data_IF_539902272506
#
_entry.id   IF_539902272506
#
_cell.length_a   1.000
_cell.length_b   1.000
_cell.length_c   1.000
_cell.angle_alpha   90.00
_cell.angle_beta   90.00
_cell.angle_gamma   90.00
#
_symmetry.space_group_name_H-M   'P 1'
#
loop_
_entity.id
_entity.type
_entity.pdbx_description
1 polymer ?
#
# COMPACT_ATOMS: atom_id res chain seq x y z
N UNK A 1 -33.61 -4.42 4.61
CA UNK A 1 -32.29 -3.58 4.38
C UNK A 1 -31.27 -4.08 5.53
N UNK A 2 -30.39 -4.48 4.23
CA UNK A 2 -29.16 -5.04 4.82
C UNK A 2 -28.55 -4.33 5.79
N UNK A 3 -28.17 -4.21 6.83
CA UNK A 3 -27.21 -3.33 7.25
C UNK A 3 -25.95 -2.69 7.20
N UNK A 4 -25.49 -1.62 6.95
CA UNK A 4 -24.28 -0.86 6.02
C UNK A 4 -22.52 -2.10 6.01
N UNK A 5 -22.71 -2.75 7.81
CA UNK A 5 -22.28 -4.14 8.03
C UNK A 5 -22.14 -5.02 6.99
N UNK A 6 -23.50 -5.42 6.93
CA UNK A 6 -22.91 -6.50 5.97
C UNK A 6 -22.85 -6.61 4.42
N UNK A 7 -22.82 -5.68 4.51
CA UNK A 7 -22.04 -5.75 3.02
C UNK A 7 -20.74 -5.09 2.94
N UNK A 8 -19.97 -4.54 3.98
CA UNK A 8 -18.61 -4.77 3.78
C UNK A 8 -17.62 -6.21 4.37
N UNK A 9 -18.80 -7.21 4.58
CA UNK A 9 -18.38 -9.09 4.63
C UNK A 9 -18.90 -9.87 3.36
N UNK A 10 -19.71 -8.96 2.43
CA UNK A 10 -20.69 -9.74 1.88
C UNK A 10 -19.72 -9.75 -0.15
N UNK A 11 -19.40 -10.94 0.04
CA UNK A 11 -18.33 -11.77 -1.34
C UNK A 11 -19.28 -11.97 -2.05
N UNK A 12 -19.39 -11.44 -3.35
CA UNK A 12 -19.63 -11.83 -4.49
C UNK A 12 -18.76 -12.47 -5.52
N UNK A 13 -18.94 -13.17 -6.37
CA UNK A 13 -17.96 -13.57 -7.64
C UNK A 13 -17.03 -12.83 -8.07
N UNK A 14 -17.74 -11.25 -8.06
CA UNK A 14 -16.79 -10.70 -9.26
C UNK A 14 -15.90 -10.60 -8.14
N UNK A 15 -15.78 -9.95 -7.05
CA UNK A 15 -14.86 -9.90 -5.59
C UNK A 15 -13.80 -10.27 -5.85
N UNK A 16 -14.46 -11.94 -5.85
CA UNK A 16 -13.19 -13.26 -5.55
C UNK A 16 -12.44 -13.30 -6.86
N UNK A 17 -13.14 -13.24 -7.98
CA UNK A 17 -12.28 -13.04 -9.19
C UNK A 17 -10.88 -11.73 -9.42
N UNK A 18 -11.52 -10.66 -8.66
CA UNK A 18 -10.62 -9.25 -8.56
C UNK A 18 -9.37 -9.55 -7.71
N UNK A 19 -9.90 -10.66 -6.65
CA UNK A 19 -8.96 -10.55 -5.62
C UNK A 19 -8.15 -11.51 -6.47
N UNK A 20 -8.39 -12.82 -6.61
CA UNK A 20 -7.82 -13.68 -7.51
C UNK A 20 -6.64 -12.69 -8.57
N UNK A 21 -7.14 -12.13 -9.33
CA UNK A 21 -6.76 -11.28 -10.57
C UNK A 21 -5.04 -10.36 -9.59
N UNK A 22 -5.31 -9.99 -8.76
CA UNK A 22 -4.71 -9.01 -7.71
C UNK A 22 -3.40 -9.62 -7.40
N UNK A 23 -3.61 -11.01 -6.51
CA UNK A 23 -3.37 -11.76 -6.44
C UNK A 23 -2.10 -12.34 -7.67
N UNK A 24 -2.85 -12.58 -8.75
CA UNK A 24 -1.73 -13.27 -9.51
C UNK A 24 -0.57 -11.49 -10.23
N UNK A 25 -1.37 -10.78 -10.34
CA UNK A 25 -0.71 -9.68 -10.70
C UNK A 25 0.24 -8.95 -9.68
N UNK A 26 0.10 -9.01 -8.52
CA UNK A 26 1.10 -9.07 -7.53
C UNK A 26 2.27 -10.29 -7.66
N UNK A 27 1.92 -11.47 -7.52
CA UNK A 27 2.92 -12.30 -7.94
C UNK A 27 4.18 -12.48 -8.91
N UNK A 28 3.47 -11.85 -10.29
CA UNK A 28 4.21 -11.48 -11.52
C UNK A 28 5.08 -10.29 -10.80
N UNK A 29 4.58 -9.49 -10.61
CA UNK A 29 5.26 -8.24 -10.61
C UNK A 29 6.17 -7.54 -9.24
N UNK A 30 6.01 -8.80 -8.54
CA UNK A 30 7.30 -8.96 -7.09
C UNK A 30 8.44 -9.79 -7.91
N UNK A 31 7.45 -10.92 -8.86
CA UNK A 31 9.11 -11.50 -9.86
C UNK A 31 9.10 -10.96 -10.75
N UNK A 32 8.87 -9.67 -11.32
CA UNK A 32 9.51 -9.05 -11.79
C UNK A 32 10.67 -7.82 -11.47
N UNK A 33 10.17 -7.02 -10.57
CA UNK A 33 10.26 -6.27 -9.59
C UNK A 33 11.99 -7.05 -9.12
N UNK A 34 12.22 -8.04 -8.61
CA UNK A 34 13.22 -9.15 -8.35
C UNK A 34 14.27 -8.92 -9.06
N UNK A 35 14.14 -9.45 -10.35
CA UNK A 35 14.58 -9.79 -11.74
C UNK A 35 15.28 -8.58 -12.01
N UNK A 36 15.09 -7.21 -12.02
CA UNK A 36 14.53 -5.97 -12.23
C UNK A 36 16.26 -5.50 -11.70
N UNK A 37 16.24 -6.04 -10.24
CA UNK A 37 17.11 -6.00 -9.08
C UNK A 37 17.03 -4.21 -9.24
N UNK A 38 15.98 -3.49 -8.62
CA UNK A 38 15.40 -2.13 -8.48
C UNK A 38 16.18 -1.69 -7.04
N UNK A 39 17.42 -2.20 -6.72
CA UNK A 39 17.93 -1.53 -5.51
C UNK A 39 18.97 0.35 -5.94
N UNK A 40 18.59 0.90 -5.01
CA UNK A 40 18.51 2.33 -5.43
C UNK A 40 19.71 2.58 -4.75
N UNK A 41 19.97 2.31 -3.27
CA UNK A 41 21.34 2.59 -2.06
C UNK A 41 22.43 1.64 -2.75
N UNK A 42 23.43 1.77 -3.23
CA UNK A 42 24.57 0.79 -2.99
C UNK A 42 24.93 0.82 -1.84
N UNK A 43 25.14 1.54 -0.46
CA UNK A 43 24.90 1.46 0.90
C UNK A 43 23.80 0.46 1.52
N UNK A 44 22.67 0.22 1.00
CA UNK A 44 21.64 -0.02 1.40
C UNK A 44 20.78 -1.38 0.37
N UNK A 45 21.97 -2.24 -0.35
CA UNK A 45 21.08 -3.15 -1.25
C UNK A 45 19.94 -4.05 -0.87
N UNK A 46 19.86 -4.16 0.22
CA UNK A 46 18.43 -4.50 0.83
C UNK A 46 17.36 -3.49 0.21
N UNK A 47 17.37 -2.70 0.21
CA UNK A 47 16.18 -1.35 -0.09
C UNK A 47 16.09 -1.52 -1.55
N UNK A 48 14.99 -2.34 -2.26
CA UNK A 48 14.37 -2.60 -3.54
C UNK A 48 13.57 -2.07 -3.56
N UNK A 49 12.95 -1.21 -4.81
CA UNK A 49 11.74 -0.83 -5.14
C UNK A 49 10.92 -2.17 -5.72
N UNK A 50 9.99 -2.42 -5.56
CA UNK A 50 8.71 -2.89 -5.71
C UNK A 50 7.63 -2.31 -6.11
N UNK A 51 7.19 -2.85 -7.41
CA UNK A 51 5.94 -2.24 -8.39
C UNK A 51 4.80 -3.19 -7.90
N UNK A 52 4.59 -3.29 -6.38
CA UNK A 52 3.29 -4.22 -6.31
C UNK A 52 2.52 -3.25 -5.09
N UNK A 53 3.00 -1.80 -4.43
CA UNK A 53 2.17 -1.31 -3.90
C UNK A 53 0.72 -0.81 -4.13
N UNK A 54 0.94 -0.43 -4.92
CA UNK A 54 -0.49 0.08 -6.07
C UNK A 54 -1.39 -0.85 -6.05
N UNK A 55 -1.42 -2.09 -6.28
CA UNK A 55 -2.05 -3.37 -6.01
C UNK A 55 -3.13 -3.15 -5.08
N UNK A 56 -2.80 -3.12 -3.62
CA UNK A 56 -3.28 -2.94 -2.33
C UNK A 56 -3.95 -1.28 -2.45
N UNK A 57 -3.69 -0.76 -2.69
CA UNK A 57 -4.63 0.72 -3.12
C UNK A 57 -5.45 0.15 -3.90
N UNK A 58 -5.45 -0.47 -4.99
CA UNK A 58 -6.46 -1.24 -6.24
C UNK A 58 -7.48 -2.25 -5.74
N UNK A 59 -6.79 -2.83 -4.66
CA UNK A 59 -7.70 -3.76 -3.49
C UNK A 59 -8.65 -2.97 -2.82
N UNK A 60 -8.05 -1.74 -2.19
CA UNK A 60 -9.42 -1.51 -1.60
C UNK A 60 -10.47 -0.56 -2.26
N UNK A 61 -9.93 -0.06 -3.40
CA UNK A 61 -10.95 0.71 -4.45
C UNK A 61 -12.29 -0.49 -5.11
N UNK A 62 -11.75 -1.74 -5.35
CA UNK A 62 -12.67 -3.11 -5.85
C UNK A 62 -12.97 -3.82 -5.24
N UNK A 63 -12.94 -4.13 -4.02
CA UNK A 63 -13.21 -5.13 -3.05
C UNK A 63 -13.51 -4.67 -1.51
N UNK A 64 -12.66 -3.74 -0.98
CA UNK A 64 -12.75 -2.73 0.32
C UNK A 64 -11.83 -3.27 0.88
N UNK A 65 -11.98 -2.40 2.04
CA UNK A 65 -11.08 -2.38 3.16
C UNK A 65 -10.22 -3.49 4.09
N UNK A 66 -11.47 -4.39 4.39
CA UNK A 66 -11.31 -6.03 4.74
C UNK A 66 -10.50 -6.64 3.94
N UNK A 67 -10.79 -6.93 3.25
CA UNK A 67 -10.70 -8.25 1.80
C UNK A 67 -9.12 -7.60 1.78
N UNK A 68 -8.99 -6.20 1.11
CA UNK A 68 -7.63 -5.60 0.81
C UNK A 68 -6.63 -5.76 1.91
N UNK A 69 -6.86 -5.47 3.65
CA UNK A 69 -5.83 -5.73 4.32
C UNK A 69 -5.83 -7.33 4.54
N UNK A 70 -6.48 -8.45 4.60
CA UNK A 70 -6.80 -9.89 4.22
C UNK A 70 -5.66 -10.23 2.70
N UNK A 71 -5.77 -9.65 1.79
CA UNK A 71 -4.81 -9.63 0.92
C UNK A 71 -3.39 -9.12 0.99
N UNK A 72 -3.26 -7.85 1.50
CA UNK A 72 -2.23 -7.67 1.79
C UNK A 72 -1.21 -8.62 2.48
N UNK A 73 -1.58 -8.99 3.70
CA UNK A 73 -1.24 -10.00 4.60
C UNK A 73 -0.95 -11.39 3.74
N UNK A 74 -1.90 -12.00 3.13
CA UNK A 74 -1.48 -13.04 2.55
C UNK A 74 -0.49 -12.76 1.05
N UNK A 75 -0.43 -11.94 0.57
CA UNK A 75 0.66 -11.58 -0.40
C UNK A 75 1.98 -11.47 0.04
N UNK A 76 1.88 -10.79 1.07
CA UNK A 76 3.19 -10.28 1.81
C UNK A 76 4.35 -11.68 2.40
N UNK A 77 2.98 -12.56 2.53
CA UNK A 77 3.74 -14.16 3.62
C UNK A 77 3.71 -15.01 2.29
N UNK A 78 2.85 -14.59 1.01
CA UNK A 78 3.69 -15.53 -0.31
C UNK A 78 4.92 -15.16 -0.63
N UNK A 79 5.22 -13.86 -0.68
CA UNK A 79 6.57 -13.91 -0.82
C UNK A 79 7.95 -14.58 -0.59
N UNK A 80 7.56 -15.16 0.88
CA UNK A 80 8.84 -16.08 1.59
C UNK A 80 9.00 -17.79 0.79
N UNK A 81 7.23 -17.98 0.10
CA UNK A 81 7.55 -19.03 -0.40
C UNK A 81 8.43 -19.25 -1.55
N UNK A 82 7.97 -18.42 -2.97
CA UNK A 82 8.34 -18.36 -3.80
C UNK A 82 9.56 -17.12 -4.09
N UNK A 83 10.22 -16.13 -3.56
CA UNK A 83 11.05 -15.25 -3.50
C UNK A 83 11.92 -15.67 -2.38
N UNK A 84 11.80 -16.23 -1.55
CA UNK A 84 12.68 -16.84 -0.07
C UNK A 84 13.13 -15.19 0.28
N UNK A 85 12.32 -14.59 0.45
CA UNK A 85 12.67 -13.32 1.24
C UNK A 85 12.58 -13.85 2.88
N UNK A 86 13.57 -13.13 3.77
CA UNK A 86 13.16 -13.30 5.42
C UNK A 86 12.53 -12.96 5.76
N UNK A 87 12.22 -13.64 6.99
CA UNK A 87 10.45 -13.21 7.71
C UNK A 87 10.74 -12.01 8.06
N UNK A 88 11.46 -11.52 8.63
CA UNK A 88 11.59 -9.99 9.27
C UNK A 88 11.40 -8.87 8.14
N UNK A 89 11.94 -9.49 6.48
CA UNK A 89 12.05 -8.20 5.59
C UNK A 89 10.52 -8.78 5.08
N UNK A 90 9.77 -9.55 4.51
CA UNK A 90 8.55 -9.69 4.50
C UNK A 90 7.29 -9.06 5.46
N UNK A 91 7.81 -9.29 6.92
CA UNK A 91 7.15 -8.63 8.10
C UNK A 91 7.25 -7.42 7.87
N UNK A 92 8.49 -6.40 7.60
CA UNK A 92 8.26 -4.86 7.45
C UNK A 92 7.80 -4.42 6.04
N UNK A 93 8.07 -5.34 4.86
CA UNK A 93 6.91 -5.16 4.07
C UNK A 93 5.65 -5.07 3.88
N UNK A 94 5.13 -6.15 4.66
CA UNK A 94 3.77 -6.18 5.24
C UNK A 94 3.25 -4.80 5.59
N UNK A 95 4.06 -4.55 6.71
CA UNK A 95 3.81 -3.07 7.78
C UNK A 95 4.20 -1.97 6.59
N UNK A 96 4.78 -1.75 6.45
CA UNK A 96 4.81 -0.57 5.79
C UNK A 96 3.94 -0.36 4.41
N UNK A 97 3.30 -2.15 3.42
CA UNK A 97 2.22 -2.06 2.93
C UNK A 97 0.68 -1.60 3.75
N UNK A 98 0.53 -1.75 4.87
CA UNK A 98 -0.43 -2.28 5.40
C UNK A 98 -0.86 -0.23 6.15
N UNK A 99 0.34 -0.27 6.27
CA UNK A 99 0.39 1.58 6.89
C UNK A 99 -0.24 2.32 5.65
N UNK A 100 0.63 2.45 4.58
CA UNK A 100 -0.07 2.89 3.47
C UNK A 100 -1.25 2.81 2.81
N UNK A 101 -1.58 1.50 2.81
CA UNK A 101 -3.42 1.10 2.47
C UNK A 101 -4.17 1.83 3.73
N UNK A 102 -3.86 1.78 5.15
CA UNK A 102 -4.57 2.19 6.18
C UNK A 102 -5.44 3.63 6.19
N UNK A 103 -3.47 4.49 5.80
CA UNK A 103 -3.79 5.67 6.07
C UNK A 103 -4.41 6.20 4.90
N UNK A 104 -3.99 5.84 3.33
CA UNK A 104 -5.16 5.89 2.48
C UNK A 104 -6.49 5.78 2.61
N UNK A 105 -6.78 4.70 3.29
CA UNK A 105 -8.11 4.47 3.47
C UNK A 105 -9.24 5.22 4.39
N UNK A 106 -8.07 5.88 5.41
CA UNK A 106 -8.79 6.47 6.52
C UNK A 106 -8.96 7.80 5.88
N UNK A 107 -7.46 8.69 5.53
CA UNK A 107 -7.79 9.78 4.77
C UNK A 107 -8.93 9.93 3.38
N UNK A 108 -9.03 9.04 2.46
CA UNK A 108 -10.19 8.77 1.66
C UNK A 108 -11.51 9.25 2.21
N UNK A 109 -11.97 8.69 3.85
CA UNK A 109 -13.03 8.87 4.38
C UNK A 109 -13.22 10.24 4.96
N UNK A 110 -12.37 10.32 5.65
CA UNK A 110 -11.96 12.03 5.83
C UNK A 110 -12.01 13.21 5.19
N UNK A 111 -11.28 12.58 3.93
CA UNK A 111 -11.02 14.11 3.30
C UNK A 111 -12.66 13.95 2.48
N UNK A 112 -12.95 12.91 1.69
CA UNK A 112 -14.08 12.86 1.02
C UNK A 112 -15.51 13.76 2.37
N UNK A 113 -15.17 13.00 3.19
CA UNK A 113 -16.67 13.85 4.52
C UNK A 113 -16.50 15.04 4.36
N UNK A 114 -15.32 15.68 4.58
CA UNK A 114 -14.60 16.78 4.74
C UNK A 114 -15.11 18.17 3.43
N UNK A 115 -14.60 17.24 2.29
CA UNK A 115 -15.11 18.53 1.34
C UNK A 115 -16.69 17.88 1.04
N UNK A 116 -17.30 16.91 1.32
CA UNK A 116 -18.72 17.24 1.07
C UNK A 116 -19.65 18.15 2.18
N UNK A 117 -18.81 18.54 3.12
CA UNK A 117 -20.02 19.01 3.66
C UNK A 117 -19.07 20.69 3.32
N UNK A 118 -18.53 20.87 3.18
CA UNK A 118 -17.63 22.37 2.56
C UNK A 118 -18.36 22.75 1.33
N UNK A 119 -18.49 21.65 0.27
CA UNK A 119 -19.20 21.81 -0.70
C UNK A 119 -20.69 21.58 -0.83
N UNK A 120 -21.42 21.74 -1.04
CA UNK A 120 -23.08 21.58 -0.76
C UNK A 120 -23.19 21.00 -2.44
N UNK A 121 -22.49 20.96 -3.53
CA UNK A 121 -22.74 20.30 -4.62
C UNK A 121 -21.91 18.57 -5.24
N UNK A 122 -22.67 18.56 -5.63
CA UNK A 122 -22.13 17.20 -6.23
C UNK A 122 -20.66 17.08 -6.46
N UNK A 123 -20.01 16.20 -6.03
CA UNK A 123 -18.58 15.82 -6.60
C UNK A 123 -18.13 15.67 -7.67
N UNK A 124 -17.82 16.92 -8.61
CA UNK A 124 -17.07 16.73 -9.98
C UNK A 124 -15.87 15.59 -10.08
N UNK A 125 -15.72 15.16 -11.20
CA UNK A 125 -14.41 14.43 -11.64
C UNK A 125 -13.12 14.93 -10.63
N UNK A 126 -13.19 16.04 -11.25
CA UNK A 126 -11.74 17.20 -11.04
C UNK A 126 -11.46 17.10 -9.18
N UNK A 127 -12.81 17.33 -8.86
CA UNK A 127 -12.83 17.13 -7.00
C UNK A 127 -12.08 16.00 -7.08
N UNK A 128 -12.71 14.73 -7.08
CA UNK A 128 -12.16 13.22 -6.86
C UNK A 128 -11.08 13.09 -7.03
N UNK A 129 -10.24 13.17 -8.54
CA UNK A 129 -9.13 13.40 -8.81
C UNK A 129 -8.06 14.02 -7.20
N UNK A 130 -8.40 15.08 -7.20
CA UNK A 130 -7.69 15.74 -5.96
C UNK A 130 -7.51 15.42 -4.44
N UNK A 131 -9.05 15.11 -4.19
CA UNK A 131 -9.13 14.35 -3.01
C UNK A 131 -7.96 12.61 -3.54
N UNK A 132 -7.85 12.11 -4.32
CA UNK A 132 -7.71 11.07 -4.35
C UNK A 132 -5.63 11.16 -4.12
N UNK A 133 -5.55 12.02 -5.33
CA UNK A 133 -4.16 12.67 -4.88
C UNK A 133 -3.44 13.49 -3.98
N UNK A 134 -4.75 13.89 -3.66
CA UNK A 134 -4.03 14.85 -1.94
C UNK A 134 -3.51 13.82 -0.94
N UNK A 135 -4.23 12.21 -0.81
CA UNK A 135 -4.75 11.19 -0.15
C UNK A 135 -3.18 10.39 -0.56
N UNK A 136 -3.20 9.88 -1.45
CA UNK A 136 -1.75 9.12 -2.37
C UNK A 136 -1.06 10.13 -1.24
N UNK A 137 -0.83 11.67 -1.38
CA UNK A 137 0.60 12.16 -1.00
C UNK A 137 0.61 12.12 0.51
N UNK A 138 -0.71 11.93 1.45
CA UNK A 138 -0.32 11.80 2.34
C UNK A 138 -0.51 10.84 3.00
N UNK A 139 -0.72 9.39 2.23
CA UNK A 139 -0.38 8.14 2.35
C UNK A 139 1.32 7.97 2.42
N UNK A 140 1.87 8.43 1.25
CA UNK A 140 3.50 8.46 1.39
C UNK A 140 4.08 9.11 2.21
N UNK A 141 4.07 10.34 2.71
CA UNK A 141 3.95 11.04 3.89
C UNK A 141 4.22 10.14 5.40
N UNK A 142 3.21 9.45 5.57
CA UNK A 142 2.54 9.18 6.54
C UNK A 142 3.61 7.86 6.90
N UNK A 143 3.38 7.13 5.30
CA UNK A 143 3.75 5.47 5.81
C UNK A 143 5.53 5.50 6.20
N UNK A 144 6.34 7.32 5.11
CA UNK A 144 7.28 6.79 4.84
C UNK A 144 7.87 7.10 6.34
N UNK A 145 7.21 8.47 7.32
CA UNK A 145 7.56 8.50 8.66
C UNK A 145 7.49 7.21 9.47
N UNK A 146 6.70 6.74 9.46
CA UNK A 146 5.90 5.43 10.75
C UNK A 146 6.73 4.57 10.46
N UNK A 147 7.71 3.94 8.97
CA UNK A 147 8.21 3.25 8.34
C UNK A 147 9.54 3.51 9.20
N UNK A 148 9.86 4.80 9.20
CA UNK A 148 11.29 5.26 9.58
C UNK A 148 11.47 4.73 11.49
N UNK A 149 10.28 5.56 12.12
CA UNK A 149 10.03 5.44 13.24
C UNK A 149 9.94 3.51 13.83
N UNK A 150 9.37 3.05 13.13
CA UNK A 150 9.32 1.25 13.40
C UNK A 150 10.81 0.65 13.17
N UNK A 151 11.45 1.40 11.84
CA UNK A 151 13.00 0.94 12.01
C UNK A 151 13.54 1.07 12.64
N UNK A 152 13.57 2.25 13.70
CA UNK A 152 14.64 2.50 15.04
C UNK A 152 13.32 2.05 16.41
N UNK A 153 12.51 1.92 16.28
CA UNK A 153 11.96 1.50 17.59
C UNK A 153 12.12 0.07 17.68
N UNK A 154 12.20 -1.22 16.50
CA UNK A 154 12.04 -2.26 16.53
C UNK A 154 12.84 -3.21 15.80
N UNK A 155 12.28 -2.77 14.39
CA UNK A 155 12.37 -3.96 13.26
C UNK A 155 14.20 -4.49 13.25
N UNK A 156 15.11 -3.10 13.61
CA UNK A 156 16.42 -3.39 13.52
C UNK A 156 16.71 -4.21 14.88
N UNK A 157 16.21 -4.02 15.95
CA UNK A 157 16.28 -5.20 17.01
C UNK A 157 15.41 -6.61 17.08
N UNK A 158 14.86 -6.53 16.03
CA UNK A 158 14.35 -7.72 15.39
C UNK A 158 15.41 -8.60 14.89
N UNK A 159 16.08 -8.16 13.64
CA UNK A 159 17.04 -8.11 12.68
C UNK A 159 18.62 -8.44 13.41
N UNK A 160 18.50 -7.68 14.61
CA UNK A 160 19.97 -7.90 15.22
C UNK A 160 19.88 -9.69 16.51
N UNK A 161 19.32 -9.46 16.27
CA UNK A 161 18.29 -10.75 17.49
C UNK A 161 17.95 -12.29 16.50
N UNK A 162 17.66 -11.99 15.06
CA UNK A 162 17.66 -13.13 14.56
C UNK A 162 18.65 -13.20 13.22
N UNK A 163 19.57 -12.51 13.16
CA UNK A 163 20.93 -12.58 12.33
C UNK A 163 22.35 -12.82 12.91
N UNK A 164 22.18 -12.38 14.48
CA UNK A 164 22.84 -12.24 15.81
C UNK A 164 23.62 -10.75 15.23
N UNK A 165 23.56 -10.21 14.71
CA UNK A 165 23.95 -8.87 14.92
C UNK A 165 24.96 -8.09 15.92
N UNK A 166 26.00 -7.43 15.50
CA UNK A 166 26.97 -7.03 17.06
C UNK A 166 25.90 -5.28 16.94
N UNK A 167 26.40 -4.40 18.04
CA UNK A 167 26.14 -3.40 18.89
C UNK A 167 26.86 -2.50 17.16
N UNK A 168 27.36 -2.57 16.58
CA UNK A 168 27.67 -2.10 15.60
C UNK A 168 27.37 -1.48 14.30
N UNK A 169 26.61 -3.05 14.43
CA UNK A 169 26.09 -3.16 12.56
C UNK A 169 25.08 -2.47 12.77
N UNK A 170 24.06 -2.82 14.44
CA UNK A 170 22.73 -2.09 14.56
C UNK A 170 22.99 -0.41 15.04
N UNK A 171 24.09 -0.38 15.30
CA UNK A 171 24.42 1.65 15.55
C UNK A 171 24.21 2.22 13.51
N UNK A 172 25.16 1.45 12.91
CA UNK A 172 25.07 1.51 11.78
C UNK A 172 24.02 1.81 11.10
N UNK A 173 23.15 0.27 11.03
CA UNK A 173 21.67 0.99 11.13
C UNK A 173 20.33 1.98 11.09
N UNK A 174 21.28 2.27 12.16
CA UNK A 174 20.28 3.37 13.05
C UNK A 174 20.72 4.71 12.48
N UNK A 175 22.03 4.60 11.86
CA UNK A 175 22.41 6.16 11.22
C UNK A 175 22.38 6.09 9.94
N UNK A 176 21.66 5.05 8.89
CA UNK A 176 21.60 5.08 7.61
C UNK A 176 19.95 5.66 7.56
N UNK A 177 18.99 5.60 8.84
CA UNK A 177 17.78 5.61 9.07
C UNK A 177 17.40 7.23 8.07
N UNK A 178 18.10 8.12 8.78
CA UNK A 178 17.27 9.97 7.90
C UNK A 178 18.24 10.04 6.98
N UNK A 179 19.04 9.89 6.24
CA UNK A 179 19.71 9.88 4.86
C UNK A 179 19.48 8.77 3.56
N UNK A 180 18.67 7.46 4.05
CA UNK A 180 18.33 6.21 3.40
C UNK A 180 17.20 5.77 3.26
N UNK A 181 16.65 5.56 4.43
CA UNK A 181 15.38 4.81 4.61
C UNK A 181 14.89 6.03 4.48
N UNK A 182 14.14 7.32 4.88
CA UNK A 182 13.09 8.29 4.51
C UNK A 182 13.46 8.23 3.22
N UNK A 183 14.55 8.62 2.31
CA UNK A 183 13.96 8.54 1.15
C UNK A 183 13.72 7.59 -0.10
N UNK A 184 14.62 6.54 0.25
CA UNK A 184 13.70 5.12 -0.18
C UNK A 184 12.42 5.23 0.04
N UNK A 185 11.69 5.15 1.20
CA UNK A 185 10.38 4.97 1.34
C UNK A 185 9.75 6.39 0.80
N UNK A 186 9.84 6.79 0.66
CA UNK A 186 9.23 8.18 -0.74
C UNK A 186 9.53 7.81 -1.74
N UNK A 187 10.56 7.59 -2.35
CA UNK A 187 10.71 7.34 -3.74
C UNK A 187 9.78 5.73 -4.02
N UNK A 188 9.57 4.50 -3.23
CA UNK A 188 8.87 3.56 -3.60
C UNK A 188 7.70 3.96 -3.12
N UNK A 189 7.14 4.49 -2.67
CA UNK A 189 5.29 4.79 -2.66
C UNK A 189 5.26 6.08 -3.42
N UNK A 190 6.41 6.62 -3.66
CA UNK A 190 5.77 8.29 -4.95
C UNK A 190 5.76 7.10 -6.34
N UNK A 191 6.75 6.30 -6.64
CA UNK A 191 6.95 5.81 -7.80
C UNK A 191 5.39 4.58 -8.02
N UNK A 192 4.75 3.83 -6.79
CA UNK A 192 3.59 3.12 -6.51
C UNK A 192 2.40 4.28 -6.79
N UNK A 193 2.32 4.94 -6.22
CA UNK A 193 1.79 6.27 -5.77
C UNK A 193 1.25 6.78 -7.38
N UNK A 194 2.14 7.08 -8.27
CA UNK A 194 2.18 7.79 -9.18
C UNK A 194 1.45 6.59 -10.43
N UNK A 195 1.45 5.60 -10.58
CA UNK A 195 1.32 4.46 -11.33
C UNK A 195 -0.23 4.48 -10.67
N UNK A 196 -0.72 4.16 -9.36
CA UNK A 196 -2.25 4.40 -9.12
C UNK A 196 -2.71 5.61 -9.58
N UNK A 197 -2.15 6.42 -9.65
CA UNK A 197 -3.17 8.09 -9.97
C UNK A 197 -3.03 7.98 -11.52
N UNK A 198 -1.92 7.58 -12.28
CA UNK A 198 -2.03 7.44 -13.42
C UNK A 198 -3.28 6.08 -14.16
N UNK A 199 -3.19 5.17 -13.52
CA UNK A 199 -4.25 3.96 -14.09
C UNK A 199 -6.14 4.34 -13.31
N UNK A 200 -5.76 5.30 -12.09
CA UNK A 200 -7.13 6.09 -11.39
C UNK A 200 -8.51 5.84 -12.61
N UNK A 201 -7.91 6.23 -13.45
CA UNK A 201 -9.20 7.03 -14.87
C UNK A 201 -9.86 5.02 -14.81
N UNK A 202 -9.24 4.38 -15.11
CA UNK A 202 -9.59 2.64 -15.40
C UNK A 202 -9.85 2.34 -14.15
N UNK A 203 -9.43 2.72 -12.93
CA UNK A 203 -10.16 2.36 -11.53
C UNK A 203 -11.64 2.84 -11.30
N UNK A 204 -12.18 4.03 -11.93
CA UNK A 204 -13.27 4.41 -11.26
C UNK A 204 -14.04 3.84 -12.10
N UNK A 205 -13.84 3.46 -13.60
CA UNK A 205 -14.57 2.65 -14.61
C UNK A 205 -14.88 1.25 -13.61
N UNK A 206 -13.78 0.20 -13.43
CA UNK A 206 -13.84 -0.74 -13.15
C UNK A 206 -14.80 -0.92 -11.71
N UNK A 207 -14.76 0.71 -10.69
CA UNK A 207 -15.73 0.49 -9.18
C UNK A 207 -17.26 0.38 -9.79
N UNK A 208 -17.27 0.78 -11.12
CA UNK A 208 -19.00 1.28 -11.19
C UNK A 208 -19.35 0.02 -11.33
N UNK A 209 -18.69 -0.96 -12.35
CA UNK A 209 -18.52 -2.48 -12.87
C UNK A 209 -19.43 -3.50 -11.70
N UNK A 210 -18.26 -2.97 -10.13
CA UNK A 210 -18.33 -3.86 -9.11
C UNK A 210 -19.60 -3.18 -8.38
N UNK A 211 -20.37 -2.32 -8.36
CA UNK A 211 -21.70 -1.54 -7.78
C UNK A 211 -21.07 -1.23 -6.75
N UNK A 212 -19.91 -0.87 -6.34
CA UNK A 212 -19.52 -0.44 -4.93
C UNK A 212 -19.82 1.49 -4.90
N UNK A 213 -19.76 2.05 -6.21
CA UNK A 213 -20.56 3.37 -6.06
C UNK A 213 -21.42 3.48 -6.95
N UNK A 214 -22.95 3.31 -6.23
CA UNK A 214 -24.07 3.88 -7.06
C UNK A 214 -23.85 5.62 -7.11
N UNK A 215 -23.08 6.21 -7.77
CA UNK A 215 -23.32 7.93 -8.39
C UNK A 215 -24.56 7.23 -8.76
N UNK A 216 -25.48 8.53 -8.17
CA UNK A 216 -27.10 9.06 -9.18
C UNK A 216 -26.15 9.96 -10.68
N UNK A 217 -25.90 8.90 -11.29
CA UNK A 217 -26.35 9.81 -12.53
C UNK A 217 -28.20 9.86 -13.02
N UNK A 218 -28.44 11.33 -12.40
CA UNK A 218 -28.49 12.60 -13.77
C UNK A 218 -28.06 13.84 -13.62
#
# INVERSE_FOLDING_TARGET
MQTKAKRLFCLDTKKVAAMAIIIALYVLLSWLSKILNLAVFPVAPFLKIELTDFLMLLAVRLVGIIYATLLTISVSWLQMAYLGDGPIDVFALMLADLIFLIVFWLGDVFLRKGINRLIKNKTSKNTEYLITTSNVILAIIAVSFLMTLFNWLFIYDMYARFLNYTPEVIQWFKSILVPVIIPFNLLKFTINGAIFIAIYRVIIHLEKQFGIVNISSK
#
